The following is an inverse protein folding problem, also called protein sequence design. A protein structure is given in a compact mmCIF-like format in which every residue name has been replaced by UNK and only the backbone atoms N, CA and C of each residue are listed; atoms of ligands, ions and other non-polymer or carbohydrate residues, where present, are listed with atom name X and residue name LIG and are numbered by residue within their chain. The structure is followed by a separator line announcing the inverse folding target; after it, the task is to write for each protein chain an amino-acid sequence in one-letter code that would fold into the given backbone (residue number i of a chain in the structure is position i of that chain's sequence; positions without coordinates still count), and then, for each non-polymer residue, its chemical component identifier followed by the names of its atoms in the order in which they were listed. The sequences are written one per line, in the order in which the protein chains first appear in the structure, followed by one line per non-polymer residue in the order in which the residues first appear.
data_IF_207534257666
#
_entry.id   IF_207534257666
#
_cell.length_a   1.000
_cell.length_b   1.000
_cell.length_c   1.000
_cell.angle_alpha   90.00
_cell.angle_beta   90.00
_cell.angle_gamma   90.00
#
_symmetry.space_group_name_H-M   'P 1'
#
loop_
_entity.id
_entity.type
_entity.pdbx_description
1 polymer ?
#
# COMPACT_ATOMS: atom_id res chain seq x y z
N UNK A 1 -4.26 5.45 -25.03
CA UNK A 1 -3.25 6.05 -24.35
C UNK A 1 -2.44 4.60 -24.39
N UNK A 2 -1.06 4.25 -24.85
CA UNK A 2 -0.54 3.26 -25.28
C UNK A 2 -0.32 2.43 -23.66
N UNK A 3 -1.34 1.73 -23.28
CA UNK A 3 -0.38 0.43 -22.41
C UNK A 3 0.96 -0.19 -22.92
N UNK A 4 2.00 -0.10 -21.88
CA UNK A 4 2.79 -0.88 -22.35
C UNK A 4 2.97 -2.30 -21.20
N UNK A 5 1.90 -3.04 -21.93
CA UNK A 5 1.95 -4.28 -21.22
C UNK A 5 3.31 -5.00 -20.67
N UNK A 6 3.57 -4.87 -19.27
CA UNK A 6 5.02 -5.80 -19.23
C UNK A 6 5.15 -7.42 -19.43
N UNK A 7 6.03 -7.58 -20.55
CA UNK A 7 5.96 -8.68 -21.40
C UNK A 7 6.56 -9.84 -20.72
N UNK A 8 6.53 -9.48 -18.69
CA UNK A 8 7.77 -10.33 -17.63
C UNK A 8 6.65 -11.50 -17.57
N UNK A 9 7.27 -12.84 -17.82
CA UNK A 9 6.63 -14.67 -17.43
C UNK A 9 5.95 -14.48 -16.27
N UNK A 10 6.64 -13.50 -15.00
CA UNK A 10 6.25 -13.77 -13.46
C UNK A 10 5.25 -12.94 -13.60
N UNK A 11 5.42 -12.04 -14.17
CA UNK A 11 3.93 -11.10 -13.69
C UNK A 11 3.04 -11.23 -14.69
N UNK A 12 2.62 -12.05 -15.66
CA UNK A 12 1.46 -12.76 -15.79
C UNK A 12 0.94 -14.00 -14.71
N UNK A 13 2.08 -15.09 -14.47
CA UNK A 13 1.13 -15.50 -13.51
C UNK A 13 0.78 -14.78 -12.48
N UNK A 14 1.54 -13.84 -11.63
CA UNK A 14 0.71 -13.15 -10.81
C UNK A 14 -0.62 -12.63 -11.41
N UNK A 15 -0.86 -11.76 -12.65
CA UNK A 15 -2.33 -11.34 -13.01
C UNK A 15 -3.10 -12.66 -13.35
N UNK A 16 -2.78 -14.23 -13.75
CA UNK A 16 -4.13 -14.77 -13.28
C UNK A 16 -3.91 -15.36 -11.92
N UNK A 17 -3.39 -15.32 -11.30
CA UNK A 17 -3.59 -15.33 -9.85
C UNK A 17 -4.42 -14.86 -8.99
N UNK A 18 -4.12 -12.90 -9.61
CA UNK A 18 -5.63 -12.16 -9.09
C UNK A 18 -6.85 -12.37 -9.67
N UNK A 19 -6.63 -12.71 -11.24
CA UNK A 19 -7.74 -13.16 -11.91
C UNK A 19 -8.40 -14.48 -11.24
N UNK A 20 -8.24 -15.36 -10.84
CA UNK A 20 -9.01 -16.50 -10.27
C UNK A 20 -9.03 -16.03 -8.56
N UNK A 21 -9.20 -14.72 -8.32
CA UNK A 21 -9.39 -14.59 -6.89
C UNK A 21 -8.49 -14.87 -5.89
N UNK A 22 -7.31 -15.29 -6.08
CA UNK A 22 -6.19 -15.58 -4.80
C UNK A 22 -5.66 -14.48 -4.50
N UNK A 23 -5.55 -14.88 -3.18
CA UNK A 23 -4.72 -14.02 -2.13
C UNK A 23 -3.09 -13.60 -3.07
N UNK A 24 -3.02 -12.34 -3.24
CA UNK A 24 -1.74 -11.63 -3.29
C UNK A 24 -1.20 -10.54 -2.68
N UNK A 25 0.36 -10.65 -1.84
CA UNK A 25 0.47 -9.60 -1.15
C UNK A 25 1.76 -8.93 -1.93
N UNK A 26 1.73 -7.86 -1.81
CA UNK A 26 3.55 -6.86 -2.50
C UNK A 26 4.17 -6.23 -1.24
N UNK A 27 5.08 -6.60 -0.56
CA UNK A 27 5.64 -5.57 0.02
C UNK A 27 6.85 -4.76 -0.46
N UNK A 28 6.94 -3.80 -0.09
CA UNK A 28 7.80 -2.50 -0.51
C UNK A 28 7.70 -2.62 -1.81
N UNK A 29 8.99 -3.17 -2.55
CA UNK A 29 9.53 -3.04 -4.27
C UNK A 29 8.30 -4.01 -4.69
N UNK A 30 7.28 -5.29 -4.23
CA UNK A 30 6.10 -5.66 -4.44
C UNK A 30 5.01 -4.75 -4.61
N UNK A 31 4.95 -4.15 -3.56
CA UNK A 31 3.75 -2.95 -3.82
C UNK A 31 3.80 -1.94 -5.21
N UNK A 32 5.54 -1.68 -5.44
CA UNK A 32 5.71 -0.70 -6.16
C UNK A 32 5.14 -1.52 -8.19
N UNK A 33 5.78 -3.10 -7.84
CA UNK A 33 5.22 -3.89 -9.28
C UNK A 33 4.11 -4.07 -9.37
N UNK A 34 3.27 -3.98 -8.21
CA UNK A 34 1.51 -4.07 -8.49
C UNK A 34 0.75 -3.28 -8.70
N UNK A 35 1.30 -2.05 -8.61
CA UNK A 35 0.95 -0.95 -9.26
C UNK A 35 1.38 -0.46 -10.44
N UNK A 36 2.51 -0.54 -10.97
CA UNK A 36 3.42 -0.42 -12.26
C UNK A 36 2.27 -1.71 -13.53
N UNK A 37 2.04 -2.48 -12.73
CA UNK A 37 1.31 -3.69 -13.56
C UNK A 37 0.04 -3.17 -13.54
N UNK A 38 -0.82 -2.25 -12.88
CA UNK A 38 -2.07 -2.49 -12.51
C UNK A 38 -3.00 -2.70 -12.15
N UNK A 39 -2.36 -3.64 -11.50
CA UNK A 39 -2.88 -4.81 -10.12
C UNK A 39 -3.83 -3.84 -9.46
N UNK A 40 -3.18 -2.79 -8.62
CA UNK A 40 -3.28 -2.17 -7.66
C UNK A 40 -3.40 -0.04 -8.00
N UNK A 41 -4.17 0.78 -7.71
CA UNK A 41 -4.15 1.77 -8.08
C UNK A 41 -2.79 2.73 -7.64
N UNK A 42 -2.71 3.82 -8.22
CA UNK A 42 -1.59 4.93 -8.18
C UNK A 42 -0.43 4.69 -8.38
N UNK A 43 0.26 5.25 -7.85
CA UNK A 43 2.06 5.45 -8.30
C UNK A 43 2.86 5.46 -6.81
N UNK A 44 4.17 4.74 -6.96
CA UNK A 44 4.73 4.81 -6.03
C UNK A 44 6.01 6.00 -6.38
N UNK A 45 6.36 7.19 -5.91
CA UNK A 45 7.66 8.26 -6.26
C UNK A 45 8.27 7.99 -5.02
N UNK A 46 9.58 8.54 -5.25
CA UNK A 46 10.78 8.95 -4.30
C UNK A 46 10.25 9.91 -2.69
N UNK A 47 10.74 9.38 -1.90
CA UNK A 47 10.48 9.98 -0.80
C UNK A 47 10.56 11.38 -1.19
N UNK A 48 9.46 11.90 -0.33
CA UNK A 48 9.62 13.45 0.10
C UNK A 48 10.91 14.64 0.50
N UNK A 49 11.83 13.56 1.47
CA UNK A 49 13.35 14.10 2.04
C UNK A 49 14.21 13.61 0.87
N UNK A 50 13.99 13.02 -0.29
CA UNK A 50 14.84 12.37 -1.11
C UNK A 50 15.76 11.42 -0.43
N UNK A 51 16.02 10.90 0.73
CA UNK A 51 16.95 9.86 2.02
C UNK A 51 15.86 8.45 1.50
N UNK A 52 17.36 7.34 2.13
CA UNK A 52 17.07 6.34 2.68
C UNK A 52 15.94 6.75 3.50
N UNK A 53 15.27 5.46 4.16
CA UNK A 53 14.27 5.65 5.60
C UNK A 53 14.36 4.29 6.19
N UNK A 54 15.15 4.00 7.11
CA UNK A 54 15.19 2.93 7.75
C UNK A 54 14.96 3.26 9.34
N UNK A 55 13.33 2.85 9.35
CA UNK A 55 12.96 3.21 10.87
C UNK A 55 11.99 1.87 11.46
N UNK A 56 11.67 2.07 12.74
CA UNK A 56 10.31 1.18 12.94
C UNK A 56 8.78 2.68 13.00
N UNK A 57 8.21 1.59 12.40
CA UNK A 57 6.62 3.02 12.37
C UNK A 57 5.70 2.81 12.81
N UNK A 58 4.67 3.26 13.04
CA UNK A 58 3.31 2.90 14.28
C UNK A 58 2.20 2.96 12.56
N UNK A 59 1.78 1.64 12.71
CA UNK A 59 0.73 1.57 11.60
C UNK A 59 -0.65 1.26 12.42
N UNK A 60 -2.04 1.90 11.74
CA UNK A 60 -3.32 1.66 12.27
C UNK A 60 -3.80 0.98 11.09
N UNK A 61 -4.10 -0.04 11.84
CA UNK A 61 -5.16 -1.07 10.52
C UNK A 61 -6.52 -0.30 10.12
N UNK A 62 -7.24 0.27 9.39
CA UNK A 62 -8.34 0.78 8.69
C UNK A 62 -8.99 -0.28 8.29
N UNK A 63 -8.77 -1.20 7.75
CA UNK A 63 -9.51 -2.68 7.12
C UNK A 63 -9.49 -3.72 7.77
N UNK A 64 -9.93 -4.68 7.55
CA UNK A 64 -10.00 -6.14 7.97
C UNK A 64 -10.27 -6.93 7.34
N UNK A 65 -10.85 -6.12 5.73
CA UNK A 65 -11.38 -7.18 4.98
C UNK A 65 -10.37 -7.86 3.69
N UNK A 66 -9.01 -7.62 3.73
CA UNK A 66 -7.89 -9.01 3.32
C UNK A 66 -7.61 -9.88 3.95
N UNK A 67 -7.26 -10.76 3.24
CA UNK A 67 -7.40 -12.40 3.99
C UNK A 67 -5.69 -12.05 4.74
N UNK A 68 -4.91 -11.08 4.46
CA UNK A 68 -3.80 -10.46 5.26
C UNK A 68 -3.87 -10.00 6.74
N UNK A 69 -5.37 -9.34 6.67
CA UNK A 69 -5.80 -8.50 8.17
C UNK A 69 -6.62 -9.14 8.92
N UNK A 70 -7.25 -10.37 8.64
CA UNK A 70 -8.45 -11.30 9.56
C UNK A 70 -8.34 -11.37 10.98
N UNK A 71 -6.80 -11.55 11.74
CA UNK A 71 -6.41 -11.60 12.81
C UNK A 71 -6.37 -10.27 13.56
N UNK A 72 -6.19 -9.27 12.76
CA UNK A 72 -5.94 -7.68 13.16
C UNK A 72 -7.60 -6.99 13.50
N UNK A 73 -7.55 -6.05 14.42
CA UNK A 73 -8.66 -5.08 14.66
C UNK A 73 -8.49 -3.55 14.02
N UNK A 74 -9.50 -3.26 13.93
CA UNK A 74 -9.92 -1.89 13.39
C UNK A 74 -9.51 -0.89 14.22
N UNK A 75 -8.70 -0.06 13.34
CA UNK A 75 -8.08 0.55 14.21
C UNK A 75 -7.13 0.16 15.52
N UNK A 76 -6.52 -1.24 14.99
CA UNK A 76 -5.17 -1.54 16.17
C UNK A 76 -4.06 -0.74 15.24
N UNK A 77 -3.17 0.10 16.69
CA UNK A 77 -1.82 0.07 15.84
C UNK A 77 -1.02 -0.83 16.20
N UNK A 78 -0.33 -1.41 15.05
CA UNK A 78 1.10 -2.39 14.72
C UNK A 78 2.16 -0.96 14.96
N UNK A 79 3.36 -1.85 15.45
CA UNK A 79 4.93 -1.58 14.74
C UNK A 79 5.15 -2.31 14.16
N UNK A 80 5.99 -1.45 12.54
CA UNK A 80 6.31 -2.37 11.50
C UNK A 80 7.43 -1.51 10.72
N UNK A 81 8.55 -2.43 11.16
CA UNK A 81 9.85 -1.99 10.17
C UNK A 81 9.42 -1.11 8.97
N UNK A 82 10.50 0.07 8.25
CA UNK A 82 10.24 0.56 6.48
C UNK A 82 12.04 0.39 6.69
N UNK A 83 12.31 0.11 4.97
CA UNK A 83 13.36 0.23 4.62
C UNK A 83 13.22 0.56 2.65
N UNK A 84 13.19 1.86 2.79
CA UNK A 84 12.99 2.03 0.99
C UNK A 84 13.39 3.86 1.44
N UNK A 85 14.20 3.64 -0.23
CA UNK A 85 14.13 5.35 -0.70
C UNK A 85 13.03 5.65 -1.86
N UNK A 86 12.47 4.71 -2.27
CA UNK A 86 11.22 5.14 -2.77
C UNK A 86 9.62 3.83 -2.24
N UNK A 87 8.88 5.25 -1.57
CA UNK A 87 7.86 4.59 -1.09
C UNK A 87 6.72 5.44 -0.66
N UNK A 88 6.86 6.68 -1.43
CA UNK A 88 5.87 7.92 -1.36
C UNK A 88 4.74 7.07 -1.83
N UNK A 89 3.54 6.69 -1.52
CA UNK A 89 2.26 6.50 -2.60
C UNK A 89 1.58 7.36 -2.68
N UNK A 90 1.50 7.55 -3.83
CA UNK A 90 0.40 8.80 -4.59
C UNK A 90 -0.67 8.65 -5.63
N UNK A 91 -2.10 9.31 -5.46
CA UNK A 91 -2.94 8.76 -6.15
C UNK A 91 -3.78 10.62 -6.07
N UNK A 92 -4.22 10.86 -7.59
CA UNK A 92 -4.85 11.99 -7.39
C UNK A 92 -6.36 12.70 -6.43
N UNK A 93 -6.36 13.44 -5.81
CA UNK A 93 -7.30 13.48 -4.63
C UNK A 93 -8.64 12.98 -5.14
N UNK A 94 -9.35 13.33 -6.26
CA UNK A 94 -10.68 12.73 -6.55
C UNK A 94 -10.95 10.74 -6.75
N UNK A 95 -9.80 10.28 -6.92
CA UNK A 95 -9.50 9.09 -6.79
C UNK A 95 -9.05 8.13 -5.40
N UNK A 96 -8.46 9.26 -4.43
CA UNK A 96 -8.34 8.45 -2.67
C UNK A 96 -10.02 9.10 -2.34
N UNK A 97 -10.77 9.50 -2.58
CA UNK A 97 -12.54 9.19 -2.09
C UNK A 97 -12.87 7.98 -2.58
N UNK A 98 -12.66 7.65 -3.69
CA UNK A 98 -13.45 6.32 -4.10
C UNK A 98 -12.24 5.04 -3.18
N UNK A 99 -11.13 4.86 -3.29
CA UNK A 99 -10.65 4.22 -2.41
C UNK A 99 -11.12 4.18 -1.17
N UNK A 100 -11.10 5.38 -0.15
CA UNK A 100 -11.71 5.62 1.35
C UNK A 100 -13.04 4.87 1.30
N UNK A 101 -13.91 5.01 0.26
CA UNK A 101 -15.48 4.67 -0.37
C UNK A 101 -15.52 2.94 -0.31
N UNK A 102 -14.39 2.73 -1.05
CA UNK A 102 -14.50 1.59 -1.08
C UNK A 102 -13.60 0.74 -0.26
N UNK A 103 -13.29 1.64 1.02
CA UNK A 103 -12.46 0.68 2.41
C UNK A 103 -11.05 -0.27 1.54
N UNK A 104 -10.99 0.58 0.38
CA UNK A 104 -9.14 0.16 0.11
C UNK A 104 -7.76 0.48 0.92
N UNK A 105 -8.38 0.94 1.25
CA UNK A 105 -6.97 1.43 2.52
C UNK A 105 -6.66 0.95 3.17
N UNK A 106 -5.92 -0.01 3.63
CA UNK A 106 -5.24 -1.12 4.71
C UNK A 106 -4.68 -0.99 5.76
N UNK A 107 -3.74 0.22 5.92
CA UNK A 107 -3.00 1.01 6.68
C UNK A 107 -2.27 2.14 6.03
N UNK A 108 -2.73 3.14 7.95
CA UNK A 108 -2.10 4.34 7.85
C UNK A 108 -0.98 4.66 8.45
N UNK A 109 0.16 5.52 8.52
CA UNK A 109 0.69 5.82 9.35
C UNK A 109 0.57 6.76 10.41
N UNK A 110 0.35 6.81 11.48
CA UNK A 110 0.27 7.20 12.87
C UNK A 110 0.70 7.57 13.90
N UNK A 111 0.82 8.95 14.50
CA UNK A 111 1.69 8.82 15.86
C UNK A 111 1.31 8.08 16.96
N UNK A 112 2.39 8.82 18.19
CA UNK A 112 1.68 7.91 19.43
C UNK A 112 0.37 7.63 20.06
N UNK A 113 -0.52 8.72 19.67
CA UNK A 113 -2.11 8.83 19.40
C UNK A 113 -2.87 8.08 18.84
N UNK A 114 -2.65 7.54 17.52
CA UNK A 114 -2.72 6.78 17.17
C UNK A 114 -3.84 7.49 15.85
N UNK A 115 -2.83 8.62 15.57
CA UNK A 115 -3.43 10.00 14.52
C UNK A 115 -2.74 9.62 13.49
N UNK A 116 -2.90 9.82 12.22
CA UNK A 116 -2.27 10.14 11.25
C UNK A 116 -2.02 11.52 10.69
N UNK A 117 -0.76 11.71 11.09
CA UNK A 117 0.01 12.85 11.24
C UNK A 117 0.78 13.23 10.11
N UNK A 118 1.59 14.29 9.31
CA UNK A 118 2.39 14.28 8.24
C UNK A 118 3.92 14.13 8.79
N UNK A 119 3.91 14.67 10.71
CA UNK A 119 5.19 13.72 11.24
C UNK A 119 5.45 12.33 11.36
N UNK A 120 4.61 11.64 11.43
CA UNK A 120 4.04 9.99 10.92
C UNK A 120 4.52 9.69 10.16
N UNK A 121 4.61 10.19 8.86
CA UNK A 121 4.83 9.30 7.82
C UNK A 121 5.88 9.94 6.88
N UNK A 122 7.32 8.45 6.73
CA UNK A 122 8.31 8.71 7.27
C UNK A 122 8.77 8.91 5.16
N UNK A 123 7.54 8.67 4.21
CA UNK A 123 8.08 9.21 2.96
C UNK A 123 7.04 10.35 2.13
N UNK A 124 6.15 10.66 3.13
CA UNK A 124 5.21 12.20 2.17
C UNK A 124 4.12 10.99 1.71
N UNK A 125 3.79 10.09 2.26
CA UNK A 125 2.53 9.39 1.17
C UNK A 125 1.01 10.30 1.15
N UNK A 126 0.57 10.39 0.16
CA UNK A 126 -0.55 10.84 0.20
C UNK A 126 -1.43 10.21 1.57
N UNK A 127 -2.14 11.44 2.29
CA UNK A 127 -2.95 10.73 3.08
C UNK A 127 -2.42 9.84 4.18
N UNK A 128 -0.83 9.95 4.48
CA UNK A 128 -0.68 9.04 5.13
C UNK A 128 -0.94 7.52 4.90
N UNK A 129 -0.78 7.11 3.92
CA UNK A 129 -1.57 6.14 3.51
C UNK A 129 0.32 5.09 4.01
N UNK A 130 -0.25 3.96 4.23
CA UNK A 130 1.17 2.79 3.90
C UNK A 130 0.92 1.52 3.24
N UNK A 131 -0.46 1.39 2.89
CA UNK A 131 -1.01 0.41 1.93
C UNK A 131 -2.51 0.58 1.98
N UNK A 132 -2.18 -0.65 0.74
CA UNK A 132 -3.90 -0.74 -0.37
C UNK A 132 -4.48 -1.71 -0.72
N UNK A 133 -5.40 -2.15 -0.98
CA UNK A 133 -5.78 -3.66 -1.68
C UNK A 133 -6.48 -2.71 -2.98
N UNK A 134 -7.23 -3.72 -3.61
CA UNK A 134 -8.28 -3.84 -5.15
C UNK A 134 -9.49 -3.92 -4.77
N UNK A 135 -9.98 -3.53 -5.04
CA UNK A 135 -11.84 -3.38 -5.06
C UNK A 135 -12.21 -4.60 -4.50
N UNK A 136 -12.11 -6.05 -4.97
CA UNK A 136 -12.08 -7.62 -4.35
C UNK A 136 -11.55 -7.53 -3.18
N UNK A 137 -10.60 -6.91 -2.28
CA UNK A 137 -9.73 -7.48 -1.56
C UNK A 137 -8.80 -8.34 -1.64
N UNK A 138 -8.73 -8.92 -2.46
CA UNK A 138 -7.97 -10.00 -2.67
C UNK A 138 -6.08 -10.06 -2.66
N UNK A 139 -6.20 -8.30 -3.42
CA UNK A 139 -4.61 -7.92 -3.40
C UNK A 139 -4.40 -7.04 -2.82
N UNK A 140 -3.04 -6.89 -1.96
CA UNK A 140 -2.76 -6.46 -0.87
C UNK A 140 -1.46 -5.82 -1.40
N UNK A 141 -1.29 -4.56 -1.17
CA UNK A 141 0.14 -3.97 -1.43
C UNK A 141 0.79 -2.77 0.20
N UNK A 142 1.77 -2.82 0.68
CA UNK A 142 1.97 -2.20 1.46
C UNK A 142 3.31 -1.92 1.37
N UNK A 143 3.94 -0.58 2.00
CA UNK A 143 5.46 -0.22 1.68
C UNK A 143 6.53 -0.99 3.11
N UNK A 144 5.49 -1.38 4.39
CA UNK A 144 6.43 -1.33 5.76
C UNK A 144 6.24 -2.46 5.41
N UNK A 145 7.54 -3.35 5.92
CA UNK A 145 7.86 -5.04 6.11
C UNK A 145 7.49 -5.61 7.40
N UNK A 146 6.63 -6.20 7.29
CA UNK A 146 5.24 -6.92 8.26
C UNK A 146 6.16 -8.19 9.01
#
# INVERSE_FOLDING_TARGET
MMRTSCRVASVKVVREAVDENKPVLGICNGLQILVEAGMLPGAVLRNSGLRFVCAWTRLRVETTRTPFTTLAQKGQTLRIPIAHNEGRYYLDSNEIRDLERNEQIVMRYVNEENEPTEDANPNGSIDNIAGICNEKGNVMGLMPHP
#
